data_IF_028641554306
#
_entry.id   IF_028641554306
#
_cell.length_a   1.000
_cell.length_b   1.000
_cell.length_c   1.000
_cell.angle_alpha   90.00
_cell.angle_beta   90.00
_cell.angle_gamma   90.00
#
_symmetry.space_group_name_H-M   'P 1'
#
loop_
_entity.id
_entity.type
_entity.pdbx_description
1 polymer ?
#
# COMPACT_ATOMS: atom_id res chain seq x y z
N UNK A 1 -34.19 -11.00 7.89
CA UNK A 1 -32.94 -10.27 8.43
C UNK A 1 -32.41 -11.18 9.84
N UNK A 2 -30.85 -11.84 8.93
CA UNK A 2 -29.67 -11.97 9.87
C UNK A 2 -29.80 -10.67 10.99
N UNK A 3 -29.58 -11.29 12.09
CA UNK A 3 -29.24 -10.34 13.34
C UNK A 3 -27.74 -10.36 12.65
N UNK A 4 -27.13 -8.67 12.43
CA UNK A 4 -25.64 -8.68 12.27
C UNK A 4 -25.58 -8.69 13.83
N UNK A 5 -24.26 -9.15 14.55
CA UNK A 5 -23.88 -9.20 15.36
C UNK A 5 -22.96 -7.65 15.70
N UNK A 6 -22.85 -7.23 17.40
CA UNK A 6 -22.03 -6.17 16.86
C UNK A 6 -20.48 -5.78 17.04
N UNK A 7 -19.93 -7.28 16.31
CA UNK A 7 -18.49 -7.35 15.68
C UNK A 7 -18.97 -6.65 13.98
N UNK A 8 -19.85 -7.07 13.64
CA UNK A 8 -20.17 -6.17 12.27
C UNK A 8 -20.65 -5.14 11.92
N UNK A 9 -20.63 -4.27 13.31
CA UNK A 9 -21.35 -3.40 13.62
C UNK A 9 -19.68 -1.75 13.59
N UNK A 10 -18.99 -3.11 14.31
CA UNK A 10 -17.62 -2.27 14.65
C UNK A 10 -16.46 -2.09 13.26
N UNK A 11 -16.44 -3.57 12.52
CA UNK A 11 -16.34 -3.67 11.48
C UNK A 11 -16.58 -2.63 10.24
N UNK A 12 -17.79 -2.42 10.20
CA UNK A 12 -18.50 -1.23 8.64
C UNK A 12 -18.06 0.35 10.03
N UNK A 13 -17.98 0.55 11.32
CA UNK A 13 -17.71 1.99 11.52
C UNK A 13 -16.09 2.34 10.53
N UNK A 14 -15.24 1.29 11.02
CA UNK A 14 -13.82 1.06 10.06
C UNK A 14 -13.95 1.26 9.34
N UNK A 15 -14.79 0.61 8.62
CA UNK A 15 -14.68 0.49 6.71
C UNK A 15 -15.11 2.25 6.50
N UNK A 16 -16.15 2.51 6.90
CA UNK A 16 -16.68 3.86 6.17
C UNK A 16 -15.68 4.86 6.90
N UNK A 17 -15.19 4.74 8.17
CA UNK A 17 -13.86 6.18 8.02
C UNK A 17 -12.51 5.73 7.01
N UNK A 18 -12.43 4.48 6.57
CA UNK A 18 -11.41 4.49 5.60
C UNK A 18 -12.03 4.89 4.52
N UNK A 19 -13.56 4.36 3.56
CA UNK A 19 -13.96 4.96 2.52
C UNK A 19 -13.84 6.20 2.29
N UNK A 20 -14.12 6.97 3.19
CA UNK A 20 -14.51 8.23 3.81
C UNK A 20 -13.46 9.41 3.15
N UNK A 21 -12.20 8.69 3.91
CA UNK A 21 -10.50 9.29 3.99
C UNK A 21 -10.48 9.41 2.28
N UNK A 22 -10.43 7.89 2.14
CA UNK A 22 -10.11 7.59 0.43
C UNK A 22 -10.74 8.38 -0.59
N UNK A 23 -12.11 8.30 -0.66
CA UNK A 23 -12.78 9.20 -0.76
C UNK A 23 -12.62 10.94 -0.78
N UNK A 24 -12.36 11.51 0.11
CA UNK A 24 -11.44 12.95 0.17
C UNK A 24 -10.18 13.16 -0.72
N UNK A 25 -9.95 12.35 -0.31
CA UNK A 25 -8.21 12.41 -1.19
C UNK A 25 -8.52 12.30 -2.68
N UNK A 26 -9.18 11.53 -3.07
CA UNK A 26 -9.59 11.19 -4.61
C UNK A 26 -10.45 12.48 -5.04
N UNK A 27 -10.97 13.26 -4.34
CA UNK A 27 -11.52 14.39 -4.55
C UNK A 27 -10.92 15.53 -4.72
N UNK A 28 -9.54 15.65 -3.68
CA UNK A 28 -8.48 16.48 -4.05
C UNK A 28 -7.65 16.15 -4.96
N UNK A 29 -7.75 15.09 -5.48
CA UNK A 29 -7.14 14.60 -6.79
C UNK A 29 -7.18 15.12 -8.05
N UNK A 30 -9.23 15.10 -8.07
CA UNK A 30 -9.75 15.41 -9.09
C UNK A 30 -10.05 17.09 -9.20
N UNK A 31 -9.52 17.87 -8.18
CA UNK A 31 -9.53 19.40 -7.75
C UNK A 31 -8.33 19.80 -8.25
N UNK A 32 -7.22 19.49 -8.97
CA UNK A 32 -5.93 19.73 -9.08
C UNK A 32 -5.00 19.93 -8.17
N UNK A 33 -5.45 19.52 -6.75
CA UNK A 33 -4.27 20.10 -5.48
C UNK A 33 -3.17 18.86 -5.67
N UNK A 34 -3.68 18.09 -5.86
CA UNK A 34 -2.08 16.72 -6.36
C UNK A 34 -1.36 17.06 -6.69
N UNK A 35 -0.32 16.53 -5.85
CA UNK A 35 1.23 16.73 -6.44
C UNK A 35 1.61 15.67 -7.66
N UNK A 36 1.63 16.18 -9.11
CA UNK A 36 1.65 15.20 -9.98
C UNK A 36 2.90 14.18 -9.86
N UNK A 37 4.13 14.32 -9.34
CA UNK A 37 4.81 13.52 -8.70
C UNK A 37 4.48 12.18 -7.81
N UNK A 38 3.21 12.22 -6.98
CA UNK A 38 3.00 11.66 -5.79
C UNK A 38 1.62 10.30 -6.73
N UNK A 39 1.77 9.28 -5.70
CA UNK A 39 0.22 8.26 -6.10
C UNK A 39 -0.57 9.35 -5.07
N UNK A 40 -1.65 8.54 -6.27
CA UNK A 40 -3.34 9.51 -6.03
C UNK A 40 -3.55 8.93 -4.03
N UNK A 41 -3.15 8.56 -3.35
CA UNK A 41 -3.33 8.63 -2.19
C UNK A 41 -2.61 7.54 -1.47
N UNK A 42 -1.77 7.83 -0.13
CA UNK A 42 -1.36 7.41 0.60
C UNK A 42 -1.83 7.37 1.84
N UNK A 43 -2.28 6.50 2.50
CA UNK A 43 -2.82 5.81 3.95
C UNK A 43 -2.16 4.87 4.43
N UNK A 44 -2.09 4.97 6.24
CA UNK A 44 -1.87 4.18 6.91
C UNK A 44 -3.08 3.76 7.85
N UNK A 45 -3.47 2.68 8.29
CA UNK A 45 -3.89 1.99 8.95
C UNK A 45 -3.66 1.26 10.14
N UNK A 46 -3.34 2.08 11.50
CA UNK A 46 -3.28 1.74 12.86
C UNK A 46 -4.21 0.82 13.17
N UNK A 47 -3.32 -0.31 13.93
CA UNK A 47 -4.48 -1.05 14.70
C UNK A 47 -4.31 -2.80 14.51
N UNK A 48 -5.18 -3.48 15.55
CA UNK A 48 -4.37 -5.38 14.97
C UNK A 48 -4.72 -5.44 13.89
N UNK A 49 -4.04 -6.21 12.93
CA UNK A 49 -4.45 -6.92 12.16
C UNK A 49 -5.29 -7.57 11.85
N UNK A 50 -6.03 -7.46 10.93
CA UNK A 50 -7.18 -8.33 10.77
C UNK A 50 -8.04 -8.78 9.49
N UNK A 51 -9.06 -9.54 9.43
CA UNK A 51 -9.74 -9.45 8.18
C UNK A 51 -10.46 -8.63 7.37
N UNK A 52 -10.89 -7.86 8.33
CA UNK A 52 -11.66 -6.07 8.09
C UNK A 52 -10.52 -5.48 7.45
N UNK A 53 -9.44 -5.08 7.07
CA UNK A 53 -8.76 -4.52 6.29
C UNK A 53 -8.57 -5.13 4.98
N UNK A 54 -8.28 -6.06 4.62
CA UNK A 54 -8.56 -6.66 3.53
C UNK A 54 -9.55 -6.69 2.44
N UNK A 55 -10.90 -6.85 3.74
CA UNK A 55 -12.23 -6.61 3.12
C UNK A 55 -12.59 -5.18 3.04
N UNK A 56 -11.88 -4.63 3.16
CA UNK A 56 -12.04 -2.76 3.30
C UNK A 56 -10.63 -2.76 1.99
N UNK A 57 -9.78 -3.23 1.52
CA UNK A 57 -9.63 -2.56 0.68
C UNK A 57 -9.45 -3.19 -0.95
N UNK A 58 -10.52 -4.77 -0.64
CA UNK A 58 -10.80 -5.11 -1.84
C UNK A 58 -12.29 -4.36 -1.96
N UNK A 59 -13.17 -4.20 -0.79
CA UNK A 59 -14.45 -2.46 -1.48
C UNK A 59 -14.05 -1.35 -1.88
N UNK A 60 -12.75 -1.12 -1.47
CA UNK A 60 -12.40 -0.03 -2.45
C UNK A 60 -11.75 -0.25 -3.42
N UNK A 61 -11.55 -1.45 -3.98
CA UNK A 61 -11.06 -1.41 -5.50
C UNK A 61 -12.23 -1.66 -6.26
N UNK A 62 -13.04 -2.24 -5.77
CA UNK A 62 -14.46 -2.33 -6.69
C UNK A 62 -14.75 -1.10 -6.65
N UNK A 63 -15.19 -0.35 -6.06
CA UNK A 63 -15.68 0.83 -5.73
C UNK A 63 -14.81 1.96 -6.81
N UNK A 64 -13.73 2.23 -6.30
CA UNK A 64 -13.04 2.97 -7.26
C UNK A 64 -12.32 2.58 -8.88
N UNK A 65 -12.70 1.15 -9.02
CA UNK A 65 -11.67 0.56 -10.24
C UNK A 65 -12.70 -0.20 -10.71
N UNK A 66 -13.91 -0.50 -10.50
CA UNK A 66 -14.37 -1.41 -10.73
C UNK A 66 -14.52 -2.77 -10.57
N UNK A 67 -13.44 -2.99 -10.26
CA UNK A 67 -13.24 -4.48 -10.18
C UNK A 67 -12.46 -4.64 -8.68
N UNK A 68 -12.82 -6.13 -7.63
CA UNK A 68 -11.99 -6.00 -6.65
C UNK A 68 -10.47 -6.63 -6.77
N UNK A 69 -10.13 -7.45 -8.08
CA UNK A 69 -8.97 -7.73 -8.30
C UNK A 69 -8.11 -6.74 -8.61
N UNK A 70 -8.46 -5.46 -8.63
CA UNK A 70 -7.48 -4.24 -8.99
C UNK A 70 -6.84 -3.98 -7.46
N UNK A 71 -6.42 -5.03 -6.36
CA UNK A 71 -5.97 -4.99 -5.25
C UNK A 71 -4.58 -5.64 -5.63
N UNK A 72 -3.44 -5.21 -5.17
CA UNK A 72 -2.25 -5.85 -4.66
C UNK A 72 -1.75 -6.01 -3.90
N UNK A 73 -2.21 -7.09 -2.81
CA UNK A 73 -1.61 -7.53 -1.82
C UNK A 73 -0.32 -7.94 -1.57
N UNK A 74 -0.01 -7.56 -0.44
CA UNK A 74 1.59 -7.48 -0.15
C UNK A 74 1.88 -8.28 1.49
N UNK A 75 2.15 -8.71 2.03
CA UNK A 75 2.66 -9.36 3.69
C UNK A 75 4.17 -8.50 3.45
N UNK A 76 4.17 -7.71 4.40
CA UNK A 76 5.31 -7.12 4.84
C UNK A 76 6.20 -8.65 5.87
N UNK A 77 5.54 -9.19 6.06
CA UNK A 77 5.76 -10.14 7.20
C UNK A 77 7.09 -11.11 6.31
N UNK A 78 7.09 -11.08 4.96
CA UNK A 78 7.54 -11.87 4.01
C UNK A 78 8.71 -11.15 3.59
N UNK A 79 8.99 -10.26 3.55
CA UNK A 79 10.21 -9.07 3.63
C UNK A 79 11.04 -8.62 4.45
N UNK A 80 11.21 -9.85 5.63
CA UNK A 80 12.02 -9.18 6.66
C UNK A 80 13.59 -9.36 7.17
N UNK A 81 14.35 -10.03 5.93
CA UNK A 81 15.72 -10.07 5.40
C UNK A 81 16.01 -8.80 4.38
N UNK A 82 17.00 -8.65 3.93
CA UNK A 82 17.03 -7.54 3.30
C UNK A 82 17.13 -8.45 2.05
N UNK A 83 17.99 -9.28 1.45
CA UNK A 83 17.61 -10.25 0.29
C UNK A 83 16.75 -10.40 -0.50
N UNK A 84 15.26 -9.85 0.52
CA UNK A 84 14.13 -9.79 -0.38
C UNK A 84 13.22 -8.66 -0.72
N UNK A 85 14.52 -7.64 -0.69
CA UNK A 85 14.21 -6.12 -2.42
C UNK A 85 14.61 -7.22 -3.42
N UNK A 86 14.75 -8.02 -3.70
CA UNK A 86 15.10 -8.52 -5.22
C UNK A 86 13.62 -9.32 -5.36
N UNK A 87 12.78 -9.45 -4.42
CA UNK A 87 11.33 -10.30 -4.20
C UNK A 87 10.47 -9.29 -4.80
N UNK A 88 10.41 -8.01 -3.93
CA UNK A 88 9.78 -6.67 -4.33
C UNK A 88 10.33 -6.03 -5.74
N UNK A 89 11.49 -5.71 -6.03
CA UNK A 89 11.85 -4.91 -7.26
C UNK A 89 12.19 -5.85 -8.59
N UNK A 90 12.46 -7.13 -8.22
CA UNK A 90 13.21 -7.92 -9.54
C UNK A 90 14.50 -8.15 -9.05
N UNK A 91 15.40 -9.46 -9.86
CA UNK A 91 16.62 -9.27 -9.57
C UNK A 91 17.30 -9.18 -10.48
N UNK A 92 18.61 -8.33 -10.61
CA UNK A 92 19.67 -8.28 -11.41
C UNK A 92 19.87 -9.04 -12.69
N UNK A 93 19.88 -9.11 -13.60
CA UNK A 93 20.18 -9.71 -14.80
C UNK A 93 21.46 -10.79 -14.33
N UNK A 94 21.36 -12.32 -14.70
CA UNK A 94 22.32 -13.91 -14.13
C UNK A 94 21.65 -13.79 -12.85
N UNK A 95 21.25 -13.18 -12.17
CA UNK A 95 20.79 -14.03 -10.52
C UNK A 95 19.36 -14.54 -10.68
N UNK A 96 18.89 -15.55 -10.14
CA UNK A 96 17.88 -16.55 -9.67
C UNK A 96 16.75 -15.18 -9.85
N UNK A 97 15.17 -15.31 -10.00
CA UNK A 97 14.35 -14.80 -10.23
C UNK A 97 14.67 -13.20 -11.26
N UNK A 98 15.07 -13.15 -12.45
CA UNK A 98 15.37 -12.10 -12.85
C UNK A 98 14.22 -12.24 -14.02
N UNK A 99 13.81 -13.30 -14.53
CA UNK A 99 12.68 -13.20 -15.69
C UNK A 99 11.49 -13.25 -14.59
N UNK A 100 11.33 -13.42 -13.76
CA UNK A 100 9.80 -13.37 -13.08
C UNK A 100 9.57 -12.19 -12.65
N UNK A 101 10.76 -11.29 -12.84
CA UNK A 101 10.41 -9.63 -12.29
C UNK A 101 9.82 -9.74 -10.55
N UNK A 102 10.06 -8.39 -10.53
CA UNK A 102 9.64 -8.28 -9.05
C UNK A 102 8.20 -8.34 -8.42
N UNK A 103 7.33 -8.66 -7.76
CA UNK A 103 6.25 -8.89 -6.92
C UNK A 103 5.74 -7.71 -7.36
N UNK A 104 6.13 -6.80 -6.15
CA UNK A 104 5.16 -5.73 -6.39
C UNK A 104 5.40 -4.88 -7.88
N UNK A 105 6.41 -4.72 -8.64
CA UNK A 105 6.94 -4.11 -10.26
C UNK A 105 6.29 -4.16 -11.07
N UNK A 106 6.39 -5.81 -11.09
CA UNK A 106 5.37 -6.43 -12.21
C UNK A 106 3.77 -6.50 -11.86
N UNK A 107 3.13 -6.29 -10.48
CA UNK A 107 1.88 -6.31 -10.71
C UNK A 107 1.11 -5.21 -10.87
N UNK A 108 2.02 -4.30 -10.27
CA UNK A 108 1.62 -2.55 -10.85
C UNK A 108 1.84 -2.61 -12.46
N UNK A 109 2.62 -2.79 -12.75
CA UNK A 109 2.76 -3.19 -14.35
C UNK A 109 1.91 -3.20 -14.84
N UNK A 110 1.61 -4.67 -14.69
CA UNK A 110 0.18 -5.36 -15.34
C UNK A 110 -1.29 -4.40 -14.58
N UNK A 111 -1.04 -3.79 -13.76
CA UNK A 111 -2.34 -3.03 -13.52
C UNK A 111 -2.29 -1.77 -12.56
N UNK A 112 -1.59 -0.50 -13.51
CA UNK A 112 -1.55 0.40 -13.34
C UNK A 112 -2.41 1.21 -12.15
N UNK A 113 -3.73 1.05 -12.75
CA UNK A 113 -5.07 1.28 -11.85
C UNK A 113 -5.25 0.34 -10.69
N UNK A 114 -4.52 0.46 -9.73
CA UNK A 114 -4.72 -0.49 -8.51
C UNK A 114 -4.81 -0.30 -7.02
N UNK A 115 -5.08 -0.56 -6.14
CA UNK A 115 -4.61 -0.55 -4.81
C UNK A 115 -3.38 -1.59 -4.16
N UNK A 116 -2.86 -0.95 -3.48
CA UNK A 116 -1.67 -1.68 -3.32
C UNK A 116 -1.65 -1.45 -1.94
N UNK A 117 -1.72 -2.75 -1.39
CA UNK A 117 -2.22 -2.72 0.76
C UNK A 117 -0.70 -3.76 0.64
N UNK A 118 -0.40 -3.17 1.57
CA UNK A 118 1.35 -3.29 2.12
C UNK A 118 0.48 -3.73 4.02
N UNK A 119 0.70 -5.15 3.86
CA UNK A 119 0.18 -5.64 5.09
C UNK A 119 1.34 -5.61 6.51
N UNK A 120 1.42 -5.32 7.19
CA UNK A 120 2.42 -5.45 8.49
C UNK A 120 3.45 -4.60 7.86
N UNK A 121 3.75 -3.51 8.22
CA UNK A 121 4.44 -2.37 7.45
C UNK A 121 5.84 -2.73 8.47
N UNK A 122 5.54 -2.97 9.67
CA UNK A 122 6.81 -2.58 10.63
C UNK A 122 7.75 -3.86 10.60
N UNK A 123 7.21 -4.97 10.09
CA UNK A 123 7.98 -6.35 9.89
C UNK A 123 9.03 -5.96 8.60
N UNK A 124 8.44 -5.30 7.64
CA UNK A 124 9.89 -5.14 6.17
C UNK A 124 10.92 -4.53 6.56
N UNK A 125 12.10 -5.26 6.43
CA UNK A 125 13.44 -4.87 6.69
C UNK A 125 13.78 -3.33 6.10
N UNK A 126 14.46 -2.98 6.73
CA UNK A 126 14.45 -1.39 6.65
C UNK A 126 15.04 -1.15 5.23
N UNK A 127 15.95 -1.81 4.70
CA UNK A 127 15.91 -1.54 2.97
C UNK A 127 14.55 -1.75 2.35
N UNK A 128 13.96 -2.81 2.37
CA UNK A 128 12.65 -2.83 1.64
C UNK A 128 11.86 -1.35 2.11
N UNK A 129 11.87 -0.81 3.29
CA UNK A 129 10.80 0.00 3.69
C UNK A 129 10.85 1.06 2.67
N UNK A 130 12.53 1.41 2.74
CA UNK A 130 13.42 2.40 2.08
C UNK A 130 12.55 2.69 0.91
N UNK A 131 12.81 1.59 0.18
CA UNK A 131 12.56 1.33 -1.50
C UNK A 131 10.50 1.08 -1.48
N UNK A 132 9.79 1.40 -0.32
CA UNK A 132 8.55 1.31 -0.48
C UNK A 132 8.27 3.50 -0.27
N UNK A 133 9.24 3.70 0.49
CA UNK A 133 9.43 5.13 0.81
C UNK A 133 9.51 5.93 -0.39
N UNK A 134 10.58 5.46 -1.64
CA UNK A 134 11.04 6.22 -2.59
C UNK A 134 9.84 6.02 -3.38
N UNK A 135 8.97 5.10 -3.50
CA UNK A 135 7.28 5.21 -4.33
C UNK A 135 6.59 6.20 -3.52
N UNK A 136 6.68 6.60 -2.26
CA UNK A 136 5.40 7.06 -2.07
C UNK A 136 5.84 8.89 -1.93
N UNK A 137 7.02 8.73 -2.25
CA UNK A 137 7.73 10.38 -2.54
C UNK A 137 7.99 10.66 -4.09
N UNK A 138 8.44 9.64 -4.69
CA UNK A 138 8.26 9.61 -6.64
C UNK A 138 7.40 9.49 -7.41
N UNK A 139 6.66 8.91 -6.94
CA UNK A 139 5.33 8.07 -7.15
C UNK A 139 6.15 7.39 -8.85
N UNK A 140 7.21 6.70 -8.24
CA UNK A 140 7.91 5.55 -9.35
C UNK A 140 8.92 5.37 -9.35
N UNK A 141 9.13 3.79 -9.00
CA UNK A 141 10.18 3.50 -9.23
C UNK A 141 10.77 2.28 -9.74
N UNK A 142 12.32 2.31 -9.86
CA UNK A 142 13.14 1.51 -11.51
C UNK A 142 12.96 0.35 -10.83
N UNK A 143 12.88 -0.68 -11.31
CA UNK A 143 12.85 -2.10 -11.36
C UNK A 143 14.07 -2.46 -11.55
N UNK A 144 14.99 -3.83 -11.08
CA UNK A 144 16.20 -4.42 -11.31
C UNK A 144 16.55 -4.33 -12.45
N UNK A 145 15.63 -4.52 -13.67
CA UNK A 145 15.79 -4.41 -14.99
C UNK A 145 16.00 -3.25 -15.49
N UNK A 146 16.00 -2.09 -15.17
CA UNK A 146 16.08 -0.41 -15.25
C UNK A 146 15.48 0.18 -15.89
N UNK A 147 13.74 -0.94 -15.83
CA UNK A 147 12.57 -0.24 -16.21
C UNK A 147 11.92 0.89 -15.02
N UNK A 148 11.46 2.02 -15.19
CA UNK A 148 10.70 2.72 -14.66
C UNK A 148 9.03 2.26 -14.55
N UNK A 149 8.83 1.57 -13.61
CA UNK A 149 7.31 1.20 -12.82
C UNK A 149 6.78 2.67 -12.61
N UNK A 150 5.53 3.30 -12.80
CA UNK A 150 4.67 4.42 -12.49
C UNK A 150 3.57 3.81 -11.06
N UNK A 151 3.48 4.85 -10.31
CA UNK A 151 2.61 4.21 -9.43
C UNK A 151 1.88 5.64 -9.25
N UNK A 152 1.94 6.50 -10.14
CA UNK A 152 1.08 7.72 -9.73
C UNK A 152 -0.55 7.51 -9.94
N UNK A 153 -1.21 6.00 -10.32
CA UNK A 153 -2.52 5.95 -10.35
C UNK A 153 -2.89 4.83 -9.36
N UNK A 154 -2.00 4.48 -8.64
CA UNK A 154 -2.03 3.93 -7.54
C UNK A 154 -2.48 4.82 -6.27
N UNK A 155 -3.57 3.61 -5.53
CA UNK A 155 -3.73 3.66 -4.13
C UNK A 155 -3.24 2.94 -2.95
N UNK A 156 -1.75 4.13 -2.38
CA UNK A 156 -0.90 2.55 -1.66
C UNK A 156 -1.76 2.94 0.25
N UNK A 157 -2.15 1.37 0.79
CA UNK A 157 -2.73 0.93 1.92
C UNK A 157 -1.67 0.43 2.56
N UNK A 158 -1.13 1.16 3.68
CA UNK A 158 -0.39 0.48 4.41
C UNK A 158 -0.97 0.31 5.50
N UNK A 159 -0.80 -0.88 6.63
CA UNK A 159 -1.36 -1.17 8.10
C UNK A 159 -0.03 -2.04 8.32
N UNK A 160 -0.37 -1.48 9.85
CA UNK A 160 0.33 -1.61 11.09
C UNK A 160 0.07 -1.93 12.57
N UNK A 161 0.69 -2.97 13.27
CA UNK A 161 0.12 -3.12 14.51
C UNK A 161 0.54 -2.26 15.66
N UNK A 162 1.50 -1.50 15.20
CA UNK A 162 2.26 -0.45 15.94
C UNK A 162 1.54 0.82 15.96
N UNK A 163 1.72 1.72 17.42
CA UNK A 163 1.36 2.77 17.17
C UNK A 163 1.97 3.76 16.28
N UNK A 164 1.58 5.19 16.18
CA UNK A 164 2.12 6.01 15.58
C UNK A 164 3.18 6.15 15.77
N UNK A 165 3.95 6.34 16.94
CA UNK A 165 4.82 6.99 17.70
C UNK A 165 6.34 6.14 17.60
N UNK A 166 5.18 4.46 17.24
CA UNK A 166 6.65 3.40 17.20
C UNK A 166 7.10 3.38 16.14
N UNK A 167 6.09 3.24 15.04
CA UNK A 167 6.34 3.55 13.66
C UNK A 167 7.16 4.21 13.42
N UNK A 168 7.13 5.91 13.53
CA UNK A 168 8.21 6.92 13.30
C UNK A 168 9.59 6.48 14.63
N UNK A 169 9.48 5.97 15.31
CA UNK A 169 10.85 5.36 16.07
C UNK A 169 11.65 4.06 14.81
N UNK A 170 10.96 3.30 14.63
CA UNK A 170 11.27 2.44 14.09
C UNK A 170 11.83 3.08 12.68
N UNK A 171 11.50 3.63 11.96
CA UNK A 171 10.91 3.35 10.40
C UNK A 171 11.90 4.79 10.30
N UNK A 172 12.34 6.11 10.94
CA UNK A 172 12.54 7.38 10.59
C UNK A 172 11.72 8.13 9.80
N UNK A 173 10.23 7.80 10.26
CA UNK A 173 9.45 8.78 9.77
C UNK A 173 9.25 10.28 10.52
N UNK A 174 9.55 11.38 9.58
CA UNK A 174 8.96 12.86 10.40
C UNK A 174 7.91 13.13 9.63
N UNK A 175 7.23 12.85 9.09
CA UNK A 175 5.50 13.27 8.50
C UNK A 175 4.49 12.27 8.12
N UNK A 176 4.44 11.58 9.29
CA UNK A 176 3.05 11.12 9.44
C UNK A 176 2.03 11.64 10.15
N UNK A 177 2.23 13.04 10.48
CA UNK A 177 1.93 14.01 11.46
C UNK A 177 -0.16 14.38 10.64
N UNK A 178 -0.21 13.93 9.89
CA UNK A 178 -1.75 14.38 9.33
C UNK A 178 -2.52 13.62 9.17
N UNK A 179 -3.04 12.21 9.65
CA UNK A 179 -3.98 11.84 9.68
C UNK A 179 -4.65 12.13 10.90
N UNK A 180 -4.86 12.72 11.56
CA UNK A 180 -6.68 13.29 12.58
C UNK A 180 -7.67 12.92 11.60
#
# INVERSE_FOLDING_TARGET
>A
PRSRGLGDVYKRQGQEEAISAVSKAIRRTRSGLKDPKRPSGSFIFLGPSGVGKTETAKALAEFLFGDEDSLIQIDMSEYMEKHTVSRLIGSPPGYVGYDEGGQLTEAVRRKPFSIVLLDEVEKAHPDVFNTLLQILEDGRLTDAQGRTVDFKNTIIIMTSNLGTKDIAKNVGFSSLSEID
#
